data_IF_049842725848
#
_entry.id   IF_049842725848
#
_cell.length_a   1.000
_cell.length_b   1.000
_cell.length_c   1.000
_cell.angle_alpha   90.00
_cell.angle_beta   90.00
_cell.angle_gamma   90.00
#
_symmetry.space_group_name_H-M   'P 1'
#
loop_
_entity.id
_entity.type
_entity.pdbx_description
1 polymer ?
#
# COMPACT_ATOMS: atom_id res chain seq x y z
N UNK A 1 -5.71 22.27 10.12
CA UNK A 1 -4.69 21.30 9.30
C UNK A 1 -5.67 19.83 8.81
N UNK A 2 -5.66 19.54 7.80
CA UNK A 2 -5.94 17.81 7.72
C UNK A 2 -4.89 16.98 7.37
N UNK A 3 -5.19 15.80 7.79
CA UNK A 3 -3.75 14.56 7.70
C UNK A 3 -3.20 14.59 6.18
N UNK A 4 -2.60 13.93 5.81
CA UNK A 4 -2.47 13.68 4.46
C UNK A 4 -1.50 12.81 4.60
N UNK A 5 -1.78 11.36 3.83
CA UNK A 5 -1.05 10.32 3.60
C UNK A 5 0.04 10.07 2.36
N UNK A 6 0.83 9.54 2.07
CA UNK A 6 1.93 9.65 0.89
C UNK A 6 2.31 7.96 0.54
N UNK A 7 1.93 7.63 -0.79
CA UNK A 7 2.25 6.46 -0.97
C UNK A 7 3.40 6.72 -2.16
N UNK A 8 4.64 6.04 -2.02
CA UNK A 8 5.06 6.07 -2.71
C UNK A 8 6.29 5.14 -3.64
N UNK A 9 5.71 5.08 -4.49
CA UNK A 9 6.35 3.75 -5.54
C UNK A 9 7.75 4.04 -5.93
N UNK A 10 9.20 2.70 -5.73
CA UNK A 10 10.01 3.12 -6.01
C UNK A 10 10.27 1.95 -7.30
N UNK A 11 11.25 2.27 -7.95
CA UNK A 11 11.72 1.21 -8.79
C UNK A 11 13.25 1.08 -9.13
N UNK A 12 13.24 -0.13 -8.74
CA UNK A 12 15.28 -0.33 -8.87
C UNK A 12 15.25 -1.00 -10.00
N UNK A 13 16.59 -0.58 -10.91
CA UNK A 13 17.44 -1.23 -11.93
C UNK A 13 18.82 -1.12 -11.14
N UNK A 14 19.72 -2.58 -11.93
CA UNK A 14 20.67 -2.98 -11.45
C UNK A 14 21.00 -3.40 -10.25
N UNK A 15 21.50 -4.35 -10.15
CA UNK A 15 22.27 -5.44 -8.74
C UNK A 15 22.54 -4.19 -7.72
N UNK A 16 23.71 -3.42 -7.50
CA UNK A 16 23.99 -2.46 -6.81
C UNK A 16 22.86 -2.06 -6.32
N UNK A 17 22.43 -1.27 -6.88
CA UNK A 17 20.55 -0.44 -6.40
C UNK A 17 19.59 -0.96 -5.96
N UNK A 18 19.16 -2.18 -6.51
CA UNK A 18 18.51 -3.50 -5.17
C UNK A 18 19.13 -4.12 -4.22
N UNK A 19 20.46 -4.08 -4.14
CA UNK A 19 21.35 -4.03 -2.58
C UNK A 19 20.91 -3.28 -1.93
N UNK A 20 21.08 -1.53 -2.08
CA UNK A 20 21.28 -0.73 -2.05
C UNK A 20 19.59 -0.87 -0.49
N UNK A 21 18.46 -1.00 -1.96
CA UNK A 21 17.28 -0.58 -1.26
C UNK A 21 16.81 -1.94 -0.39
N UNK A 22 17.25 -3.17 -0.36
CA UNK A 22 17.29 -3.71 0.32
C UNK A 22 17.84 -4.00 1.78
N UNK A 23 19.08 -3.17 2.06
CA UNK A 23 19.38 -2.60 3.31
C UNK A 23 18.52 -1.98 3.61
N UNK A 24 18.84 -0.14 2.83
CA UNK A 24 17.52 0.41 3.79
C UNK A 24 16.28 0.12 4.03
N UNK A 25 15.63 -1.44 3.57
CA UNK A 25 14.67 -1.97 4.58
C UNK A 25 15.04 -2.20 6.26
N UNK A 26 16.20 -1.89 6.65
CA UNK A 26 16.54 -1.56 7.97
C UNK A 26 16.77 -0.59 8.81
N UNK A 27 17.30 0.58 7.57
CA UNK A 27 18.08 1.48 7.96
C UNK A 27 17.03 2.82 7.82
N UNK A 28 16.50 2.68 6.64
CA UNK A 28 15.52 4.42 6.35
C UNK A 28 14.23 4.69 7.36
N UNK A 29 13.22 3.88 7.93
CA UNK A 29 12.63 3.92 9.02
C UNK A 29 13.19 4.84 9.99
N UNK A 30 14.36 4.27 10.56
CA UNK A 30 14.84 4.66 12.06
C UNK A 30 15.30 6.05 11.39
N UNK A 31 16.08 5.93 10.37
CA UNK A 31 16.74 7.75 9.89
C UNK A 31 15.89 8.71 9.83
N UNK A 32 14.29 8.35 9.47
CA UNK A 32 13.46 9.24 9.75
C UNK A 32 12.88 9.67 10.57
N UNK A 33 12.89 8.91 11.97
CA UNK A 33 12.35 9.45 13.44
C UNK A 33 12.28 11.15 14.10
N UNK A 34 13.21 11.60 13.54
CA UNK A 34 12.71 12.83 14.15
C UNK A 34 12.28 14.22 12.87
N UNK A 35 11.77 13.53 11.77
CA UNK A 35 11.20 14.20 10.72
C UNK A 35 9.95 14.88 11.04
N UNK A 36 9.83 16.32 11.29
CA UNK A 36 8.78 17.09 11.67
C UNK A 36 7.34 16.64 10.94
N UNK A 37 6.58 16.38 11.55
CA UNK A 37 4.95 16.55 11.07
C UNK A 37 5.31 14.62 10.47
N UNK A 38 5.91 13.83 11.02
CA UNK A 38 5.38 12.72 10.34
C UNK A 38 5.09 11.65 11.58
N UNK A 39 4.28 11.57 11.27
CA UNK A 39 3.12 11.00 12.63
C UNK A 39 3.30 9.01 12.23
N UNK A 40 3.80 8.54 10.74
CA UNK A 40 3.60 7.31 10.47
C UNK A 40 4.68 6.90 9.21
N UNK A 41 5.18 6.30 9.38
CA UNK A 41 6.17 5.35 8.17
C UNK A 41 6.37 4.09 8.06
N UNK A 42 5.96 3.47 6.65
CA UNK A 42 6.57 2.22 6.67
C UNK A 42 7.11 2.43 5.27
N UNK A 43 8.36 1.58 5.14
CA UNK A 43 8.95 0.79 4.05
C UNK A 43 8.55 -0.40 3.75
N UNK A 44 7.97 -0.72 2.80
CA UNK A 44 7.52 -1.89 2.51
C UNK A 44 8.53 -2.52 0.70
N UNK A 45 8.82 -3.87 0.89
CA UNK A 45 8.95 -5.06 -0.15
C UNK A 45 7.68 -5.21 -0.60
N UNK A 46 7.91 -5.10 -2.56
CA UNK A 46 6.45 -6.12 -2.91
C UNK A 46 7.02 -7.63 -3.19
N UNK A 47 5.89 -8.01 -3.75
CA UNK A 47 6.46 -9.16 -4.12
C UNK A 47 5.82 -9.36 -6.14
N UNK A 48 6.36 -10.42 -6.56
CA UNK A 48 6.42 -10.00 -7.91
C UNK A 48 5.06 -10.73 -8.42
N UNK A 49 4.99 -9.92 -9.86
CA UNK A 49 3.65 -9.99 -10.57
C UNK A 49 3.22 -8.63 -10.08
N UNK A 50 1.67 -8.93 -9.88
CA UNK A 50 1.08 -8.08 -9.57
C UNK A 50 0.55 -7.98 -8.30
N UNK A 51 1.80 -8.34 -7.20
CA UNK A 51 1.75 -8.55 -5.76
C UNK A 51 1.28 -9.72 -5.32
N UNK A 52 1.13 -10.71 -5.49
CA UNK A 52 0.35 -11.71 -4.91
C UNK A 52 1.49 -12.96 -4.76
N UNK A 53 2.60 -12.99 -5.05
CA UNK A 53 3.23 -13.63 -5.35
C UNK A 53 4.18 -13.62 -4.11
N UNK A 54 4.69 -15.20 -3.53
CA UNK A 54 5.46 -15.21 -2.44
C UNK A 54 7.07 -14.50 -2.65
N UNK A 55 7.44 -14.67 -3.78
CA UNK A 55 8.39 -14.59 -4.25
C UNK A 55 8.62 -12.85 -4.40
N UNK A 56 9.82 -12.30 -3.51
CA UNK A 56 9.91 -10.87 -3.67
C UNK A 56 10.57 -10.38 -4.88
N UNK A 57 10.07 -9.61 -4.92
CA UNK A 57 10.72 -8.53 -6.32
C UNK A 57 11.45 -7.39 -5.93
N UNK A 58 12.70 -7.61 -5.88
CA UNK A 58 14.00 -6.53 -5.42
C UNK A 58 14.03 -5.20 -6.15
N UNK A 59 12.80 -5.32 -7.63
CA UNK A 59 13.06 -4.00 -8.06
C UNK A 59 12.12 -3.14 -7.48
N UNK A 60 11.18 -3.02 -6.95
CA UNK A 60 10.00 -2.64 -6.18
C UNK A 60 9.83 -2.58 -4.40
N UNK A 61 9.73 -1.67 -3.97
CA UNK A 61 9.53 -0.96 -2.90
C UNK A 61 8.36 -0.04 -2.83
N UNK A 62 7.89 0.61 -1.53
CA UNK A 62 7.07 1.30 -1.14
C UNK A 62 7.27 1.91 0.16
N UNK A 63 6.94 3.39 0.01
CA UNK A 63 6.93 3.74 1.27
C UNK A 63 6.18 4.67 1.35
N UNK A 64 5.03 4.59 2.80
CA UNK A 64 4.23 4.84 3.28
C UNK A 64 4.19 5.84 4.31
N UNK A 65 3.39 7.04 4.44
CA UNK A 65 3.53 7.93 5.29
C UNK A 65 2.78 8.54 5.60
N UNK A 66 2.52 8.66 6.65
CA UNK A 66 1.19 9.89 7.37
C UNK A 66 1.80 11.19 7.92
N UNK A 67 0.96 12.15 7.90
CA UNK A 67 2.01 13.71 7.73
C UNK A 67 0.80 14.07 8.17
N UNK A 68 0.96 15.07 9.60
CA UNK A 68 0.13 15.94 9.87
C UNK A 68 -0.20 17.26 9.01
N UNK A 69 0.11 17.68 8.02
CA UNK A 69 -0.04 18.03 6.95
C UNK A 69 0.22 17.98 5.68
N UNK A 70 -0.17 18.55 4.36
CA UNK A 70 0.61 18.62 3.25
C UNK A 70 2.38 19.21 2.84
N UNK A 71 2.19 20.58 4.29
CA UNK A 71 3.29 21.15 4.07
C UNK A 71 4.80 20.27 4.60
N UNK A 72 4.61 19.57 5.86
CA UNK A 72 5.53 18.88 6.26
C UNK A 72 5.62 17.46 5.17
N UNK A 73 4.67 16.72 4.49
CA UNK A 73 5.31 15.66 3.18
C UNK A 73 5.97 16.81 1.92
N UNK A 74 5.53 18.01 1.52
CA UNK A 74 5.87 18.69 0.81
C UNK A 74 7.56 19.31 1.60
N UNK A 75 8.11 19.25 2.41
CA UNK A 75 9.12 19.88 2.78
C UNK A 75 10.13 18.44 2.95
N UNK A 76 9.34 17.35 3.43
CA UNK A 76 10.60 16.12 3.03
C UNK A 76 10.61 15.79 2.05
N UNK A 77 9.75 15.62 0.80
CA UNK A 77 10.51 15.01 -0.31
C UNK A 77 11.45 16.26 -0.94
N UNK A 78 11.05 17.47 -0.65
CA UNK A 78 11.95 18.50 -1.56
C UNK A 78 13.13 18.82 -0.83
N UNK A 79 13.41 18.38 0.60
CA UNK A 79 14.65 18.75 1.30
C UNK A 79 15.10 17.78 2.06
N UNK A 80 14.73 16.58 2.54
CA UNK A 80 15.44 15.49 2.70
C UNK A 80 16.24 15.00 2.09
N UNK A 81 17.51 14.86 3.01
CA UNK A 81 18.85 14.40 2.46
C UNK A 81 18.66 12.66 2.17
N UNK A 82 18.24 12.22 2.87
CA UNK A 82 17.75 10.76 3.01
C UNK A 82 16.99 9.94 1.99
N UNK A 83 15.61 11.16 1.77
CA UNK A 83 14.96 11.18 0.68
C UNK A 83 15.34 11.02 -0.76
N UNK A 84 16.40 12.42 -0.49
CA UNK A 84 16.89 12.50 -1.91
C UNK A 84 17.86 11.41 -2.12
N UNK A 85 18.79 11.04 -0.99
CA UNK A 85 19.78 10.09 -1.47
C UNK A 85 19.29 8.43 -1.82
N UNK A 86 17.83 8.04 -1.24
CA UNK A 86 17.08 7.29 -1.74
C UNK A 86 16.70 7.41 -3.40
N UNK A 87 15.81 7.97 -3.47
CA UNK A 87 15.92 7.99 -4.86
C UNK A 87 17.28 8.65 -6.09
N UNK A 88 17.71 9.33 -5.66
CA UNK A 88 18.97 8.63 -6.63
C UNK A 88 19.75 7.46 -6.98
N UNK A 89 19.15 6.20 -5.97
CA UNK A 89 19.27 4.98 -6.45
C UNK A 89 18.14 4.55 -7.37
N UNK A 90 16.93 5.29 -7.84
CA UNK A 90 16.40 4.25 -8.10
C UNK A 90 16.08 4.93 -9.46
N UNK A 91 15.50 3.87 -10.37
CA UNK A 91 15.53 4.28 -11.74
C UNK A 91 14.52 5.04 -12.08
N UNK A 92 13.05 5.00 -11.20
CA UNK A 92 11.86 5.38 -10.93
C UNK A 92 11.04 5.78 -10.12
N UNK A 93 10.31 6.94 -9.76
CA UNK A 93 9.40 7.09 -8.40
C UNK A 93 8.53 7.65 -8.56
N UNK A 94 7.39 7.24 -7.92
CA UNK A 94 5.79 7.97 -8.04
C UNK A 94 5.36 8.14 -6.51
N UNK A 95 5.02 9.40 -6.31
CA UNK A 95 4.31 9.55 -4.65
C UNK A 95 2.59 9.86 -5.20
N UNK A 96 1.71 9.45 -4.79
CA UNK A 96 0.53 9.75 -4.58
C UNK A 96 0.17 10.13 -3.70
N UNK A 97 -0.80 11.45 -3.04
CA UNK A 97 -0.82 12.04 -2.02
C UNK A 97 -2.67 11.46 -2.02
N UNK A 98 -3.11 11.87 -0.94
CA UNK A 98 -4.19 10.89 -0.57
C UNK A 98 -4.40 11.81 0.61
N UNK A 99 -5.89 11.48 0.83
CA UNK A 99 -6.77 12.14 2.26
C UNK A 99 -7.66 10.83 2.33
N UNK A 100 -8.04 10.17 3.62
CA UNK A 100 -8.49 8.95 4.24
C UNK A 100 -9.95 9.32 3.85
N UNK A 101 -10.72 8.53 3.52
CA UNK A 101 -11.92 8.55 3.42
C UNK A 101 -12.69 7.58 4.40
N UNK A 102 -12.09 6.25 4.64
CA UNK A 102 -12.88 5.79 5.81
C UNK A 102 -11.45 4.53 6.39
N UNK A 103 -11.34 4.20 7.35
CA UNK A 103 -10.37 3.63 8.34
C UNK A 103 -11.33 2.34 8.96
N UNK A 104 -10.85 1.08 9.31
CA UNK A 104 -11.25 0.21 10.06
C UNK A 104 -9.72 -0.35 10.53
N UNK A 105 -10.11 -1.14 12.09
CA UNK A 105 -8.94 -1.88 12.17
C UNK A 105 -7.65 -1.12 12.59
N UNK A 106 -6.42 -1.92 13.34
CA UNK A 106 -5.14 -1.61 13.77
C UNK A 106 -4.27 -1.75 12.94
N UNK A 107 -2.87 -1.07 12.99
CA UNK A 107 -1.73 -1.26 12.43
C UNK A 107 -0.49 -1.26 13.46
N UNK A 108 -0.16 -2.31 14.29
CA UNK A 108 0.98 -1.91 15.13
C UNK A 108 0.47 -1.63 16.21
N UNK A 109 -1.10 -2.08 16.77
CA UNK A 109 -1.61 -1.88 17.58
C UNK A 109 -2.24 -0.41 17.58
N UNK A 110 -2.26 0.55 16.84
CA UNK A 110 -2.77 1.92 16.83
C UNK A 110 -3.37 1.94 15.16
N UNK A 111 -4.63 2.81 15.41
CA UNK A 111 -4.74 3.50 14.21
C UNK A 111 -4.27 4.60 13.33
N UNK A 112 -3.47 4.68 12.53
CA UNK A 112 -2.34 5.70 12.28
C UNK A 112 -3.22 6.70 10.83
N UNK A 113 -4.06 6.59 10.51
CA UNK A 113 -5.56 7.48 9.88
C UNK A 113 -6.45 8.35 10.38
N UNK A 114 -6.67 9.66 10.06
CA UNK A 114 -8.02 10.34 10.28
C UNK A 114 -8.85 10.11 9.04
N UNK A 115 -9.98 9.56 9.15
CA UNK A 115 -10.89 9.57 8.45
C UNK A 115 -11.49 10.91 8.15
N UNK A 116 -12.26 11.51 7.06
CA UNK A 116 -13.01 12.34 6.91
C UNK A 116 -14.15 11.38 5.90
N UNK A 117 -14.71 11.13 5.99
CA UNK A 117 -15.87 10.89 4.93
C UNK A 117 -16.91 11.96 4.16
N UNK A 118 -16.54 13.12 4.66
CA UNK A 118 -17.25 14.14 3.56
C UNK A 118 -16.28 14.40 2.15
N UNK A 119 -15.35 13.59 1.92
CA UNK A 119 -14.19 13.35 1.08
C UNK A 119 -14.50 12.63 -0.39
N UNK A 120 -15.32 11.77 0.50
CA UNK A 120 -15.64 10.53 -0.52
C UNK A 120 -17.33 10.81 -1.20
N UNK A 121 -16.36 10.65 -2.70
CA UNK A 121 -17.35 10.54 -3.98
C UNK A 121 -17.38 9.06 -4.33
N UNK A 122 -18.57 8.56 -4.83
CA UNK A 122 -18.70 7.09 -5.50
C UNK A 122 -17.90 6.61 -7.16
N UNK A 123 -17.97 8.03 -7.58
CA UNK A 123 -17.90 8.01 -8.82
C UNK A 123 -16.31 8.68 -9.15
N UNK A 124 -15.54 8.79 -7.66
CA UNK A 124 -14.00 9.18 -8.13
C UNK A 124 -13.04 8.14 -7.72
N UNK A 125 -12.16 8.23 -8.82
CA UNK A 125 -10.80 6.83 -8.21
C UNK A 125 -10.87 7.03 -6.88
N UNK A 126 -10.86 5.52 -6.60
CA UNK A 126 -10.50 5.28 -5.20
C UNK A 126 -9.17 4.35 -4.49
N UNK A 127 -8.47 4.57 -3.86
CA UNK A 127 -7.85 3.82 -3.66
C UNK A 127 -7.85 3.26 -2.09
N UNK A 128 -7.39 2.14 -2.22
CA UNK A 128 -7.55 0.98 -0.76
C UNK A 128 -6.40 0.31 -0.13
N UNK A 129 -6.02 0.14 0.81
CA UNK A 129 -5.27 -0.35 1.45
C UNK A 129 -5.95 -1.33 2.64
N UNK A 130 -5.46 -3.10 2.00
CA UNK A 130 -6.61 -3.91 3.17
C UNK A 130 -4.80 -4.51 3.74
N UNK A 131 -4.68 -4.68 5.23
CA UNK A 131 -3.68 -4.92 5.45
C UNK A 131 -3.54 -6.23 6.60
N UNK A 132 -2.93 -7.23 7.02
CA UNK A 132 -3.22 -8.29 7.94
C UNK A 132 -1.91 -9.04 8.32
N UNK A 133 -2.13 -8.88 9.44
CA UNK A 133 -1.14 -10.13 9.88
C UNK A 133 -0.88 -11.01 10.56
N UNK A 134 -0.40 -12.13 9.75
CA UNK A 134 -0.73 -13.65 9.84
C UNK A 134 -0.51 -14.27 10.90
N UNK A 135 -1.03 -14.74 11.37
CA UNK A 135 -0.36 -15.74 12.76
C UNK A 135 0.67 -17.06 12.26
N UNK A 136 1.75 -17.13 13.57
CA UNK A 136 2.65 -17.91 12.58
C UNK A 136 2.50 -19.04 12.71
N UNK A 137 1.15 -19.62 13.28
CA UNK A 137 0.43 -21.47 13.44
C UNK A 137 -0.04 -21.13 11.86
N UNK A 138 -0.88 -20.78 11.39
CA UNK A 138 -1.59 -20.43 10.33
C UNK A 138 -1.05 -19.98 8.89
N UNK A 139 0.55 -19.06 9.15
CA UNK A 139 1.35 -18.91 7.51
C UNK A 139 1.30 -20.10 6.86
N UNK A 140 1.37 -21.00 6.77
CA UNK A 140 1.79 -22.24 6.21
C UNK A 140 0.47 -22.59 5.55
N UNK A 141 -1.27 -22.93 6.00
CA UNK A 141 -1.94 -22.66 4.97
C UNK A 141 -2.47 -21.78 5.13
N UNK A 142 -2.61 -20.43 5.09
CA UNK A 142 -2.69 -18.86 4.44
C UNK A 142 -2.31 -19.61 2.95
N UNK A 143 -0.69 -19.31 2.84
CA UNK A 143 0.03 -19.13 1.38
C UNK A 143 -0.46 -20.37 0.61
N UNK A 144 -1.37 -21.22 1.01
CA UNK A 144 -1.70 -22.43 0.42
C UNK A 144 -2.62 -22.35 -0.54
N UNK A 145 -3.96 -21.36 0.22
CA UNK A 145 -4.73 -20.81 -0.29
C UNK A 145 -4.53 -19.93 -1.41
N UNK A 146 -3.96 -18.77 -0.63
CA UNK A 146 -3.37 -17.47 -1.90
C UNK A 146 -3.44 -17.66 -3.56
N UNK A 147 -3.04 -18.84 -3.81
CA UNK A 147 -2.65 -19.45 -5.70
C UNK A 147 -4.02 -19.14 -6.12
N UNK A 148 -5.05 -20.06 -5.59
CA UNK A 148 -6.70 -20.20 -5.90
C UNK A 148 -7.27 -18.57 -5.88
N UNK A 149 -6.97 -17.67 -5.35
CA UNK A 149 -8.21 -16.40 -5.20
C UNK A 149 -7.16 -15.71 -6.05
N UNK A 150 -5.67 -15.62 -6.50
CA UNK A 150 -5.14 -14.60 -7.57
C UNK A 150 -5.47 -15.63 -8.93
N UNK A 151 -5.71 -16.83 -9.28
CA UNK A 151 -6.31 -16.87 -10.09
C UNK A 151 -7.76 -17.15 -10.66
N UNK A 152 -8.61 -16.41 -9.51
CA UNK A 152 -9.66 -15.58 -9.83
C UNK A 152 -10.37 -14.73 -10.01
N UNK A 153 -9.04 -13.97 -10.55
CA UNK A 153 -9.03 -12.26 -11.01
C UNK A 153 -9.27 -11.82 -12.22
N UNK A 154 -9.39 -13.11 -12.82
CA UNK A 154 -9.48 -12.84 -14.22
C UNK A 154 -11.57 -12.59 -14.71
N UNK A 155 -12.02 -12.72 -13.43
CA UNK A 155 -13.90 -12.36 -14.24
C UNK A 155 -14.65 -11.14 -13.08
N UNK A 156 -14.44 -9.95 -14.04
CA UNK A 156 -15.18 -9.02 -13.40
C UNK A 156 -14.01 -7.68 -13.31
N UNK A 157 -14.88 -6.68 -12.18
CA UNK A 157 -13.85 -5.49 -13.00
C UNK A 157 -12.20 -5.41 -12.12
N UNK A 158 -11.09 -4.84 -13.23
CA UNK A 158 -10.27 -4.92 -12.37
C UNK A 158 -9.60 -3.80 -12.06
N UNK A 159 -8.81 -3.52 -10.64
CA UNK A 159 -7.68 -2.12 -10.40
C UNK A 159 -7.08 -1.79 -11.83
N UNK A 160 -6.95 -0.37 -11.30
CA UNK A 160 -6.22 -0.06 -12.76
C UNK A 160 -4.46 0.00 -11.98
N UNK A 161 -4.42 -0.29 -10.77
CA UNK A 161 -3.48 -0.52 -10.29
C UNK A 161 -3.60 -1.72 -8.99
N UNK A 162 -2.66 -2.77 -8.60
CA UNK A 162 -2.51 -3.59 -7.37
C UNK A 162 -1.37 -3.91 -7.30
N UNK A 163 -1.04 -3.58 -5.99
CA UNK A 163 0.56 -4.16 -5.55
C UNK A 163 0.21 -4.97 -4.27
N UNK A 164 1.06 -5.94 -4.05
CA UNK A 164 1.17 -6.60 -2.82
C UNK A 164 2.16 -6.08 -2.08
N UNK A 165 2.09 -5.15 -0.94
CA UNK A 165 3.25 -5.07 -0.16
C UNK A 165 3.36 -5.29 1.32
N UNK A 166 4.77 -5.37 2.10
CA UNK A 166 4.60 -6.09 3.38
C UNK A 166 6.28 -5.54 3.94
N UNK A 167 6.13 -5.39 5.41
CA UNK A 167 7.61 -5.04 6.27
C UNK A 167 8.97 -6.35 6.73
N UNK A 168 7.58 -7.92 6.84
CA UNK A 168 8.52 -8.77 6.27
C UNK A 168 7.42 -9.61 5.61
N UNK A 169 8.27 -10.87 5.06
CA UNK A 169 8.19 -11.59 4.08
C UNK A 169 7.14 -12.77 4.80
N UNK A 170 6.10 -13.47 4.18
CA UNK A 170 5.01 -14.09 4.70
C UNK A 170 4.20 -13.48 5.83
N UNK A 171 4.52 -12.63 6.55
CA UNK A 171 3.66 -12.74 8.08
C UNK A 171 3.17 -11.22 7.81
N UNK A 172 3.67 -10.10 7.67
CA UNK A 172 2.95 -8.52 7.32
C UNK A 172 2.52 -8.20 5.65
N UNK A 173 1.07 -8.56 5.51
CA UNK A 173 0.67 -8.39 4.16
C UNK A 173 -0.21 -7.79 3.58
N UNK A 174 0.21 -6.41 3.10
CA UNK A 174 -0.82 -5.57 2.73
C UNK A 174 -1.22 -5.28 1.05
N UNK A 175 -2.57 -5.20 0.74
CA UNK A 175 -2.72 -5.01 -0.55
C UNK A 175 -3.11 -3.57 -0.77
N UNK A 176 -2.50 -2.73 -1.48
CA UNK A 176 -3.01 -1.27 -2.34
C UNK A 176 -3.64 -1.50 -3.76
N UNK A 177 -4.57 -1.12 -3.94
CA UNK A 177 -4.99 -0.94 -4.79
C UNK A 177 -5.46 -0.06 -5.20
N UNK A 178 -5.73 0.28 -6.72
CA UNK A 178 -6.09 1.41 -7.12
C UNK A 178 -7.67 1.27 -7.87
N UNK A 179 -8.89 1.92 -7.69
CA UNK A 179 -10.02 1.74 -8.69
C UNK A 179 -10.80 2.65 -9.43
N UNK A 180 -11.39 2.39 -10.59
CA UNK A 180 -12.21 3.58 -11.06
C UNK A 180 -12.42 4.60 -10.57
N UNK A 181 -13.95 3.59 -10.03
CA UNK A 181 -14.79 4.21 -8.53
C UNK A 181 -14.73 3.14 -7.59
N UNK A 182 -16.01 3.53 -6.56
CA UNK A 182 -16.19 2.66 -5.95
C UNK A 182 -16.97 1.58 -5.82
N UNK A 183 -18.22 1.48 -7.27
CA UNK A 183 -18.93 0.67 -7.44
C UNK A 183 -17.79 -0.47 -8.29
N UNK A 184 -16.48 -0.33 -9.03
CA UNK A 184 -16.03 -1.32 -9.28
C UNK A 184 -15.31 -2.44 -8.06
N UNK A 185 -14.81 -1.38 -6.94
CA UNK A 185 -14.06 -1.78 -6.25
C UNK A 185 -15.66 -2.81 -5.59
N UNK A 186 -16.60 -2.69 -5.07
CA UNK A 186 -17.54 -3.15 -4.23
C UNK A 186 -17.85 -4.09 -4.92
N UNK A 187 -18.32 -4.31 -6.76
CA UNK A 187 -18.40 -5.57 -7.60
C UNK A 187 -17.30 -6.52 -7.44
N UNK A 188 -15.53 -6.24 -7.18
CA UNK A 188 -14.66 -6.57 -7.42
C UNK A 188 -14.73 -7.56 -5.99
N UNK A 189 -15.12 -6.90 -4.99
CA UNK A 189 -14.99 -7.53 -3.18
C UNK A 189 -16.16 -8.55 -3.27
N UNK A 190 -17.70 -8.10 -4.05
CA UNK A 190 -18.18 -8.77 -3.71
C UNK A 190 -19.03 -9.86 -4.41
N UNK A 191 -18.82 -9.95 -5.56
CA UNK A 191 -19.20 -10.64 -6.91
C UNK A 191 -18.25 -11.56 -6.94
N UNK A 192 -17.29 -11.35 -6.79
CA UNK A 192 -16.20 -12.95 -7.16
C UNK A 192 -15.75 -13.54 -5.54
N UNK A 193 -16.76 -14.36 -6.10
CA UNK A 193 -16.99 -15.59 -4.93
C UNK A 193 -15.83 -16.11 -4.31
N UNK A 194 -14.70 -16.67 -4.69
CA UNK A 194 -13.52 -16.49 -4.05
C UNK A 194 -13.20 -15.78 -3.21
N UNK A 195 -13.37 -14.52 -3.51
CA UNK A 195 -12.53 -13.19 -2.58
C UNK A 195 -13.28 -13.43 -1.64
N UNK A 196 -14.90 -13.26 -1.43
CA UNK A 196 -16.25 -13.76 -0.31
C UNK A 196 -15.92 -14.89 0.45
N UNK A 197 -15.52 -16.16 0.04
CA UNK A 197 -15.54 -17.01 0.56
C UNK A 197 -14.00 -17.18 1.29
N UNK A 198 -12.87 -16.65 0.71
CA UNK A 198 -11.73 -16.43 1.29
C UNK A 198 -12.10 -15.56 2.47
N UNK A 199 -12.97 -14.36 2.65
CA UNK A 199 -13.12 -13.11 3.23
C UNK A 199 -13.74 -14.16 4.66
N UNK A 200 -14.84 -14.86 4.39
CA UNK A 200 -15.47 -15.52 5.19
C UNK A 200 -15.12 -16.48 6.07
N UNK A 201 -13.98 -17.30 5.12
CA UNK A 201 -13.12 -18.36 5.53
C UNK A 201 -11.82 -17.51 6.94
N UNK A 202 -11.33 -16.54 5.93
CA UNK A 202 -10.54 -15.83 7.37
C UNK A 202 -10.96 -15.59 8.85
N UNK A 203 -12.42 -15.09 8.80
CA UNK A 203 -12.91 -14.90 9.68
C UNK A 203 -13.25 -15.66 10.77
N UNK A 204 -14.00 -16.68 9.94
CA UNK A 204 -14.23 -18.03 10.63
C UNK A 204 -13.23 -18.83 11.32
N UNK A 205 -11.95 -18.56 10.82
CA UNK A 205 -10.46 -19.30 11.11
C UNK A 205 -10.34 -18.38 12.07
N UNK A 206 -9.84 -17.62 12.21
CA UNK A 206 -9.53 -16.22 12.62
C UNK A 206 -8.18 -16.02 12.61
N UNK A 207 -7.64 -16.11 11.41
CA UNK A 207 -5.64 -16.47 10.62
C UNK A 207 -5.74 -15.39 11.06
N UNK A 208 -5.79 -13.71 11.35
CA UNK A 208 -5.22 -12.86 11.72
C UNK A 208 -5.20 -12.64 13.02
N UNK A 209 -4.02 -12.00 13.74
CA UNK A 209 -3.71 -11.40 14.95
C UNK A 209 -4.18 -9.65 14.92
N UNK A 210 -4.46 -9.10 13.54
CA UNK A 210 -4.32 -7.91 13.64
C UNK A 210 -4.78 -7.49 11.83
N UNK A 211 -5.71 -6.59 11.80
CA UNK A 211 -6.09 -6.52 10.63
C UNK A 211 -6.50 -4.50 10.35
N UNK A 212 -6.56 -4.06 9.25
CA UNK A 212 -6.57 -3.15 8.67
C UNK A 212 -7.19 -2.47 7.55
N UNK A 213 -7.84 -2.10 6.97
CA UNK A 213 -8.83 -1.42 5.97
C UNK A 213 -8.66 0.04 6.10
N UNK A 214 -7.84 0.35 4.98
CA UNK A 214 -8.19 2.11 4.93
C UNK A 214 -8.90 2.33 3.23
N UNK A 215 -9.34 3.28 3.15
CA UNK A 215 -9.91 4.18 2.06
C UNK A 215 -9.71 5.51 1.74
N UNK A 216 -9.11 5.65 0.23
CA UNK A 216 -8.14 6.87 -0.04
C UNK A 216 -9.19 7.68 -0.86
N UNK A 217 -9.29 8.82 -0.76
CA UNK A 217 -9.68 9.76 -2.56
C UNK A 217 -7.75 10.19 -2.79
N UNK A 218 -7.36 10.01 -4.03
CA UNK A 218 -6.20 10.24 -4.60
C UNK A 218 -6.11 11.62 -5.02
N UNK A 219 -5.41 12.75 -4.79
CA UNK A 219 -5.65 14.35 -5.24
C UNK A 219 -4.61 14.75 -5.66
N UNK A 220 -3.21 13.82 -5.43
CA UNK A 220 -1.96 14.26 -6.48
C UNK A 220 -1.08 13.62 -6.49
N UNK A 221 -0.74 13.61 -7.49
CA UNK A 221 0.50 12.86 -8.40
C UNK A 221 1.61 13.53 -8.30
N UNK A 222 3.22 12.92 -7.77
CA UNK A 222 4.22 13.80 -8.43
C UNK A 222 4.93 12.27 -8.68
N UNK A 223 5.70 13.04 -9.42
CA UNK A 223 7.18 11.96 -10.40
C UNK A 223 6.70 11.34 -11.63
N UNK A 224 7.48 10.38 -11.78
CA UNK A 224 7.19 9.54 -13.19
C UNK A 224 5.76 8.50 -13.59
N UNK A 225 5.03 8.21 -14.42
CA UNK A 225 3.93 7.63 -14.37
C UNK A 225 4.63 6.22 -14.21
N UNK A 226 4.25 5.43 -13.11
CA UNK A 226 4.52 3.94 -12.59
C UNK A 226 3.05 3.38 -12.44
N UNK A 227 1.84 4.11 -11.71
CA UNK A 227 0.83 3.80 -12.07
C UNK A 227 -0.19 4.18 -13.32
N UNK A 228 -0.82 3.27 -13.67
CA UNK A 228 -1.44 3.58 -14.96
C UNK A 228 -2.11 4.72 -14.98
N UNK A 229 -2.87 5.34 -16.29
CA UNK A 229 -3.67 6.49 -15.88
C UNK A 229 -4.08 6.78 -15.12
N UNK A 230 -3.74 7.93 -14.32
CA UNK A 230 -5.09 8.67 -13.24
C UNK A 230 -5.38 9.66 -13.46
N UNK A 231 -5.59 9.77 -14.84
CA UNK A 231 -5.89 11.49 -15.71
C UNK A 231 -7.74 11.57 -15.12
N UNK A 232 -8.21 10.97 -14.51
CA UNK A 232 -9.29 10.82 -13.75
C UNK A 232 -9.88 11.85 -12.35
N UNK A 233 -8.54 12.10 -12.34
CA UNK A 233 -8.22 12.70 -10.43
C UNK A 233 -9.26 13.81 -10.73
N UNK A 234 -9.67 14.47 -11.30
CA UNK A 234 -10.44 15.98 -11.28
C UNK A 234 -12.14 15.78 -11.62
#
# INVERSE_FOLDING_TARGET
MHQVTTFTMFRFSGWANKFFALKNMAEFVPACKEVKGLDFIKLMGSGRGDGFSVLPDLRQYVLMCVWQCEEDADHFFKNSAIFKDYVAHTAAFQTLYMKTTMVHGLWGGHNPFEADITLFDENRTVAVLTRATIRWKDMIRFWKDVPAVSGSLGQGPRPIFAAGVGELPFRYQATFSIWKNSHEMKAFAYKTKAHADMVTKTRKVGWYNEELFARFVIYRTEGEKLVGDLESLH
#
